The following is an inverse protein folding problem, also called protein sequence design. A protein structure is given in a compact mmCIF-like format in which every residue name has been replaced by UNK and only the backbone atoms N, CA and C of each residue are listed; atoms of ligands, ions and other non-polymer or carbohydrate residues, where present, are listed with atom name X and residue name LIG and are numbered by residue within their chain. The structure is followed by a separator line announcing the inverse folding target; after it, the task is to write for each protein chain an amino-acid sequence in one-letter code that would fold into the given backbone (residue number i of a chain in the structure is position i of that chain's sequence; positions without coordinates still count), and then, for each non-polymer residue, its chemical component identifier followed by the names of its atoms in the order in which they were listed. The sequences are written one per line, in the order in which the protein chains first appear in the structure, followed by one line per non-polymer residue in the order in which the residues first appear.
data_IF_923700481209
#
_entry.id   IF_923700481209
#
_cell.length_a   1.000
_cell.length_b   1.000
_cell.length_c   1.000
_cell.angle_alpha   90.00
_cell.angle_beta   90.00
_cell.angle_gamma   90.00
#
_symmetry.space_group_name_H-M   'P 1'
#
loop_
_entity.id
_entity.type
_entity.pdbx_description
1 polymer ?
#
# COMPACT_ATOMS: atom_id res chain seq x y z
N UNK A 1 4.29 11.85 16.94
CA UNK A 1 3.50 11.24 16.03
C UNK A 1 4.02 10.84 14.62
N UNK A 2 3.66 9.76 13.92
CA UNK A 2 3.75 9.23 12.90
C UNK A 2 2.88 9.56 12.28
N UNK A 3 3.26 9.24 10.92
CA UNK A 3 2.06 9.59 9.76
C UNK A 3 2.01 8.66 8.91
N UNK A 4 0.80 8.20 8.27
CA UNK A 4 0.85 6.99 7.61
C UNK A 4 0.89 7.22 5.97
N UNK A 5 1.66 6.53 5.68
CA UNK A 5 2.50 6.29 4.63
C UNK A 5 1.83 5.03 3.68
N UNK A 6 1.92 4.88 2.55
CA UNK A 6 1.56 3.79 1.31
C UNK A 6 2.24 2.82 1.70
N UNK A 7 2.46 1.92 1.64
CA UNK A 7 3.30 0.70 1.99
C UNK A 7 3.58 -0.25 0.78
N UNK A 8 4.50 0.57 -0.35
CA UNK A 8 4.86 0.30 -2.17
C UNK A 8 4.86 -1.07 -1.45
N UNK A 9 5.72 -1.23 -0.84
CA UNK A 9 6.54 -2.76 -0.80
C UNK A 9 5.49 -4.02 -0.54
N UNK A 10 4.37 -3.59 0.06
CA UNK A 10 3.35 -4.41 0.20
C UNK A 10 2.35 -4.78 -0.76
N UNK A 11 1.91 -3.47 -1.67
CA UNK A 11 1.30 -3.25 -2.90
C UNK A 11 2.07 -4.04 -3.68
N UNK A 12 3.38 -4.22 -4.05
CA UNK A 12 4.15 -4.93 -5.32
C UNK A 12 3.41 -6.76 -4.51
N UNK A 13 4.06 -6.34 -3.54
CA UNK A 13 3.72 -8.19 -3.38
C UNK A 13 2.33 -8.60 -3.32
N UNK A 14 1.27 -7.68 -3.29
CA UNK A 14 0.00 -8.25 -3.02
C UNK A 14 0.02 -8.51 -4.75
N UNK A 15 0.21 -7.45 -5.38
CA UNK A 15 0.45 -7.67 -6.80
C UNK A 15 1.29 -8.65 -7.44
N UNK A 16 2.04 -9.24 -6.70
CA UNK A 16 3.13 -10.41 -7.61
C UNK A 16 2.14 -12.07 -6.89
N UNK A 17 1.85 -11.68 -6.20
CA UNK A 17 0.81 -13.28 -5.22
C UNK A 17 -0.38 -13.00 -6.07
N UNK A 18 -1.06 -12.22 -6.72
CA UNK A 18 -1.96 -12.29 -7.77
C UNK A 18 -1.64 -12.79 -8.93
N UNK A 19 -0.55 -12.78 -9.56
CA UNK A 19 0.53 -13.41 -10.61
C UNK A 19 -0.01 -12.44 -11.63
N UNK A 20 0.53 -10.53 -11.21
CA UNK A 20 0.15 -10.04 -12.28
C UNK A 20 1.47 -9.02 -12.47
N UNK A 21 1.80 -8.93 -13.80
CA UNK A 21 3.07 -8.49 -13.83
C UNK A 21 2.78 -6.95 -13.88
N UNK A 22 3.57 -5.96 -13.82
CA UNK A 22 3.64 -4.21 -14.07
C UNK A 22 2.37 -3.98 -15.25
N UNK A 23 2.92 -4.39 -16.52
CA UNK A 23 1.70 -3.85 -17.29
C UNK A 23 0.41 -4.56 -17.61
N UNK A 24 0.43 -5.91 -16.69
CA UNK A 24 -1.23 -6.38 -16.53
C UNK A 24 -2.01 -5.64 -15.79
N UNK A 25 -0.97 -5.26 -14.60
CA UNK A 25 -1.69 -4.60 -13.59
C UNK A 25 -2.09 -3.42 -13.76
N UNK A 26 -1.03 -2.62 -14.76
CA UNK A 26 -1.46 -1.23 -15.50
C UNK A 26 -2.68 -0.85 -16.18
N UNK A 27 -2.33 -2.22 -16.70
CA UNK A 27 -3.48 -2.23 -17.94
C UNK A 27 -5.35 -2.55 -17.18
N UNK A 28 -4.87 -3.34 -16.14
CA UNK A 28 -6.54 -3.44 -15.57
C UNK A 28 -6.83 -1.77 -14.61
N UNK A 29 -5.97 -1.05 -14.51
CA UNK A 29 -6.32 -0.06 -13.97
C UNK A 29 -6.36 1.40 -14.82
N UNK A 30 -6.40 0.64 -16.08
CA UNK A 30 -6.50 1.81 -17.25
C UNK A 30 -5.17 3.04 -17.35
N UNK A 31 -4.06 2.35 -16.92
CA UNK A 31 -2.74 3.38 -17.37
C UNK A 31 -1.46 2.29 -18.10
N UNK A 32 -0.51 3.19 -18.49
CA UNK A 32 0.21 2.39 -18.97
C UNK A 32 1.70 2.19 -18.17
N UNK A 33 2.05 0.98 -18.50
CA UNK A 33 2.90 0.27 -17.85
C UNK A 33 3.57 1.56 -17.16
N UNK A 34 4.48 2.31 -17.34
CA UNK A 34 5.47 3.50 -17.30
C UNK A 34 4.85 4.22 -16.04
N UNK A 35 3.68 4.25 -16.51
CA UNK A 35 2.62 5.31 -15.27
C UNK A 35 2.65 4.45 -14.14
N UNK A 36 2.39 3.16 -14.14
CA UNK A 36 2.11 2.33 -12.80
C UNK A 36 3.76 2.32 -12.24
N UNK A 37 4.32 2.14 -13.50
CA UNK A 37 5.78 1.89 -12.78
C UNK A 37 6.18 2.95 -11.82
N UNK A 38 5.90 4.11 -11.97
CA UNK A 38 6.36 4.93 -11.32
C UNK A 38 5.51 5.34 -10.06
N UNK A 39 4.00 5.00 -10.07
CA UNK A 39 3.70 5.04 -8.64
C UNK A 39 4.26 3.81 -7.76
N UNK A 40 4.22 2.33 -8.58
CA UNK A 40 4.72 1.67 -7.46
C UNK A 40 6.74 2.01 -6.72
N UNK A 41 7.10 2.93 -7.75
CA UNK A 41 8.31 3.02 -7.26
C UNK A 41 8.36 4.45 -6.46
N UNK A 42 6.94 4.92 -5.93
CA UNK A 42 7.29 6.10 -5.34
C UNK A 42 7.52 7.73 -6.31
N UNK A 43 7.41 7.31 -6.95
CA UNK A 43 7.96 8.31 -8.08
C UNK A 43 7.07 9.73 -8.31
N UNK A 44 5.74 8.96 -8.42
CA UNK A 44 4.23 9.50 -8.27
C UNK A 44 3.37 8.86 -7.37
N UNK A 45 2.60 9.68 -6.83
CA UNK A 45 1.48 9.95 -5.72
C UNK A 45 0.66 9.11 -6.21
N UNK A 46 0.41 7.94 -5.64
CA UNK A 46 -1.07 7.04 -5.99
C UNK A 46 -2.33 7.49 -5.00
N UNK A 47 -3.20 8.18 -6.08
CA UNK A 47 -4.03 8.43 -5.35
C UNK A 47 -5.50 8.09 -5.08
N UNK A 48 -6.11 8.65 -4.02
CA UNK A 48 -7.35 7.51 -2.95
C UNK A 48 -8.30 6.61 -4.00
N UNK A 49 -8.03 7.34 -5.25
CA UNK A 49 -8.89 6.57 -6.22
C UNK A 49 -8.59 5.69 -6.72
N UNK A 50 -7.11 5.80 -7.29
CA UNK A 50 -6.19 4.61 -7.66
C UNK A 50 -6.02 3.69 -6.90
N UNK A 51 -6.04 3.71 -5.43
CA UNK A 51 -5.61 2.75 -4.10
C UNK A 51 -7.08 1.88 -4.57
N UNK A 52 -8.25 2.50 -4.71
CA UNK A 52 -9.38 2.05 -4.48
C UNK A 52 -9.57 0.56 -5.70
N UNK A 53 -9.25 1.06 -6.63
CA UNK A 53 -9.13 0.07 -7.76
C UNK A 53 -8.19 -0.91 -7.66
N UNK A 54 -7.26 -0.38 -7.39
CA UNK A 54 -6.16 -1.66 -6.85
C UNK A 54 -5.89 -2.52 -6.11
N UNK A 55 -7.33 -1.78 -5.02
CA UNK A 55 -7.49 -2.76 -3.74
C UNK A 55 -8.43 -4.21 -4.52
N UNK A 56 -9.52 -3.64 -4.89
CA UNK A 56 -10.51 -3.83 -5.94
C UNK A 56 -9.98 -4.98 -6.60
N UNK A 57 -9.06 -5.03 -7.49
CA UNK A 57 -8.34 -5.78 -8.41
C UNK A 57 -8.03 -6.82 -7.83
N UNK A 58 -7.04 -6.45 -6.63
CA UNK A 58 -6.61 -7.26 -5.82
C UNK A 58 -7.11 -8.12 -4.67
N UNK A 59 -8.38 -7.74 -5.23
CA UNK A 59 -9.71 -9.28 -3.88
C UNK A 59 -9.75 -8.68 -2.52
N UNK A 60 -8.88 -6.97 -2.34
CA UNK A 60 -9.46 -6.79 -0.83
C UNK A 60 -10.30 -5.57 -0.86
N UNK A 61 -11.15 -5.13 -0.22
CA UNK A 61 -12.37 -4.49 0.26
C UNK A 61 -11.69 -3.55 1.30
N UNK A 62 -12.45 -1.75 1.57
CA UNK A 62 -11.73 -1.65 2.45
C UNK A 62 -12.07 -1.80 3.96
N UNK A 63 -12.42 -2.89 4.48
CA UNK A 63 -12.01 -3.54 5.73
C UNK A 63 -10.65 -3.96 5.91
N UNK A 64 -10.02 -4.46 4.80
CA UNK A 64 -8.46 -4.63 4.80
C UNK A 64 -7.30 -3.27 4.30
N UNK A 65 -8.23 -1.78 3.88
CA UNK A 65 -7.49 -0.64 3.87
C UNK A 65 -5.28 -0.71 4.37
N UNK A 66 -5.84 -1.37 5.90
CA UNK A 66 -5.12 -0.91 6.55
C UNK A 66 -3.41 -2.02 6.14
N UNK A 67 -3.32 -2.86 5.61
CA UNK A 67 -2.53 -3.62 5.39
C UNK A 67 -1.51 -2.95 4.14
N UNK A 68 -2.45 -2.01 3.64
CA UNK A 68 -1.33 -0.78 2.48
C UNK A 68 -0.59 0.42 3.15
N UNK A 69 -1.21 0.47 4.38
CA UNK A 69 -0.28 1.58 5.27
C UNK A 69 0.63 1.52 6.09
N UNK A 70 1.80 2.04 6.44
CA UNK A 70 2.56 1.83 7.29
C UNK A 70 2.74 3.10 8.40
N UNK A 71 3.37 2.79 9.44
CA UNK A 71 2.92 3.90 10.25
C UNK A 71 4.04 4.00 10.62
N UNK A 72 4.94 6.33 9.94
CA UNK A 72 6.32 6.40 10.43
C UNK A 72 6.35 7.12 11.81
N UNK A 73 7.21 6.04 12.44
CA UNK A 73 6.91 6.61 13.98
C UNK A 73 8.24 6.83 14.26
N UNK A 74 8.43 7.96 15.07
CA UNK A 74 9.85 7.69 16.12
C UNK A 74 10.35 6.74 17.03
N UNK A 75 11.50 6.11 17.13
CA UNK A 75 11.61 5.44 17.78
C UNK A 75 11.71 5.58 18.88
N UNK A 76 11.73 6.58 19.32
CA UNK A 76 11.46 6.34 20.70
C UNK A 76 9.82 6.01 21.43
N UNK A 77 8.30 6.54 20.62
CA UNK A 77 7.76 6.36 20.65
C UNK A 77 7.10 4.98 20.53
N UNK A 78 7.43 4.00 19.78
CA UNK A 78 7.39 2.65 18.92
C UNK A 78 6.96 2.08 20.36
N UNK A 79 7.72 2.14 21.45
CA UNK A 79 7.20 1.00 22.28
C UNK A 79 6.06 0.76 22.90
N UNK A 80 5.36 1.63 22.87
CA UNK A 80 3.98 1.41 24.10
C UNK A 80 3.53 1.10 23.41
N UNK A 81 2.87 0.69 22.84
CA UNK A 81 1.84 0.39 22.25
C UNK A 81 1.85 -1.11 22.40
N UNK A 82 1.96 -1.37 22.72
CA UNK A 82 2.25 -2.31 22.82
C UNK A 82 1.69 -2.69 23.63
N UNK A 83 2.00 -2.37 23.90
CA UNK A 83 2.08 -2.51 24.32
C UNK A 83 1.47 -2.66 24.74
N UNK A 84 1.54 -3.30 24.85
CA UNK A 84 1.39 -2.94 25.54
C UNK A 84 0.61 -3.16 25.97
N UNK A 85 0.73 -3.09 25.45
CA UNK A 85 0.35 -2.95 25.99
C UNK A 85 -0.29 -3.37 26.19
N UNK A 86 -0.12 -3.09 26.27
CA UNK A 86 -0.13 -3.30 26.61
C UNK A 86 -1.05 -2.85 26.43
N UNK A 87 -0.63 -3.39 26.93
CA UNK A 87 -1.20 -2.84 27.09
C UNK A 87 -1.17 -2.60 27.29
N UNK A 88 -1.16 -2.94 27.51
CA UNK A 88 -1.51 -2.45 27.80
C UNK A 88 -1.10 -2.07 28.32
#
# INVERSE_FOLDING_TARGET
MGELKLDLKRLRAERIAKGLDQAEFAHKLGMSRSSYSKRENGLVNISISELARMMSILGFNKDNLSIFFTQNVPIGEHKKLRGDKKSE
#
